data_IF_437529294264
#
_entry.id   IF_437529294264
#
_cell.length_a   1.000
_cell.length_b   1.000
_cell.length_c   1.000
_cell.angle_alpha   90.00
_cell.angle_beta   90.00
_cell.angle_gamma   90.00
#
_symmetry.space_group_name_H-M   'P 1'
#
loop_
_entity.id
_entity.type
_entity.pdbx_description
1 polymer ?
#
# COMPACT_ATOMS: atom_id res chain seq x y z
N UNK A 1 2.64 6.95 -17.32
CA UNK A 1 2.69 6.55 -16.25
C UNK A 1 1.29 6.71 -15.36
N UNK A 2 0.39 5.78 -15.74
CA UNK A 2 -1.55 6.35 -15.25
C UNK A 2 -1.08 5.37 -13.69
N UNK A 3 -1.29 6.33 -12.78
CA UNK A 3 -1.33 6.24 -11.68
C UNK A 3 -2.32 5.65 -11.39
N UNK A 4 -2.75 4.31 -10.72
CA UNK A 4 -4.14 3.64 -10.24
C UNK A 4 -4.91 4.11 -9.05
N UNK A 5 -5.95 4.29 -9.17
CA UNK A 5 -6.89 4.20 -7.79
C UNK A 5 -6.58 3.59 -6.58
N UNK A 6 -6.64 3.31 -5.37
CA UNK A 6 -6.64 2.78 -4.68
C UNK A 6 -7.67 1.52 -3.96
N UNK A 7 -6.86 0.61 -4.15
CA UNK A 7 -7.46 -0.82 -4.35
C UNK A 7 -8.81 -1.02 -3.17
N UNK A 8 -8.59 -0.06 -2.14
CA UNK A 8 -9.45 -0.74 -0.94
C UNK A 8 -10.96 0.30 -1.12
N UNK A 9 -10.48 1.40 -1.64
CA UNK A 9 -11.62 2.29 -2.04
C UNK A 9 -12.16 3.30 -2.58
N UNK A 10 -10.88 3.18 -3.66
CA UNK A 10 -10.88 3.74 -5.09
C UNK A 10 -10.28 4.95 -5.30
N UNK A 11 -10.15 5.51 -4.23
CA UNK A 11 -9.15 7.10 -4.00
C UNK A 11 -8.26 7.26 -5.33
N UNK A 12 -8.63 8.17 -6.12
CA UNK A 12 -7.97 8.49 -7.19
C UNK A 12 -6.03 9.36 -7.01
N UNK A 13 -6.08 9.36 -5.77
CA UNK A 13 -5.14 9.53 -5.12
C UNK A 13 -4.39 7.94 -4.36
N UNK A 14 -3.67 7.50 -5.05
CA UNK A 14 -2.86 6.09 -4.15
C UNK A 14 -1.58 6.39 -4.72
N UNK A 15 -1.26 6.02 -4.05
CA UNK A 15 0.81 5.55 -3.81
C UNK A 15 1.08 4.33 -3.98
N UNK A 16 1.74 3.81 -4.61
CA UNK A 16 2.58 2.57 -5.08
C UNK A 16 3.24 2.05 -3.59
N UNK A 17 2.50 1.36 -2.77
CA UNK A 17 2.71 0.72 -1.86
C UNK A 17 3.73 -0.80 -2.12
N UNK A 18 4.98 -0.78 -1.78
CA UNK A 18 6.12 -1.74 -1.50
C UNK A 18 5.95 -2.58 -0.28
N UNK A 19 5.41 -3.87 0.00
CA UNK A 19 5.71 -5.20 1.12
C UNK A 19 7.28 -5.53 1.03
N UNK A 20 7.59 -5.79 -0.43
CA UNK A 20 9.03 -6.06 -0.59
C UNK A 20 9.76 -5.61 -1.72
N UNK A 21 10.57 -4.79 -1.34
CA UNK A 21 11.43 -4.48 -1.91
C UNK A 21 12.32 -5.17 -2.70
N UNK A 22 12.12 -6.46 -2.69
CA UNK A 22 12.95 -7.15 -3.62
C UNK A 22 12.25 -7.60 -5.04
N UNK A 23 11.03 -7.28 -4.96
CA UNK A 23 9.99 -7.18 -6.24
C UNK A 23 9.58 -6.04 -6.33
N UNK A 24 10.58 -5.21 -7.56
CA UNK A 24 9.87 -4.05 -7.33
C UNK A 24 8.73 -4.11 -8.62
N UNK A 25 8.16 -5.11 -9.25
CA UNK A 25 7.07 -5.23 -9.96
C UNK A 25 5.55 -5.69 -9.50
N UNK A 26 5.63 -6.30 -8.08
CA UNK A 26 5.03 -6.31 -7.04
C UNK A 26 4.49 -5.18 -6.25
N UNK A 27 3.46 -4.11 -6.97
CA UNK A 27 3.08 -2.79 -6.08
C UNK A 27 1.65 -2.75 -5.39
N UNK A 28 1.20 -2.57 -4.62
CA UNK A 28 -0.05 -2.09 -4.14
C UNK A 28 -0.78 -1.23 -4.16
N UNK A 29 -1.82 -0.55 -4.89
CA UNK A 29 -2.20 1.09 -4.48
C UNK A 29 -3.03 1.02 -3.77
N UNK A 30 -2.65 1.85 -3.10
CA UNK A 30 -3.27 2.06 -1.54
C UNK A 30 -3.01 3.92 -1.47
N UNK A 31 -4.22 4.59 -1.16
CA UNK A 31 -4.62 5.92 -0.77
C UNK A 31 -3.66 5.92 0.67
N UNK A 32 -3.10 7.32 0.77
CA UNK A 32 -2.16 7.75 2.12
C UNK A 32 -2.89 7.12 3.51
N UNK A 33 -4.31 7.20 3.83
CA UNK A 33 -5.14 6.41 4.76
C UNK A 33 -4.58 4.59 4.62
N UNK A 34 -5.03 4.05 3.76
CA UNK A 34 -5.23 3.05 3.82
C UNK A 34 -3.47 2.34 4.37
N UNK A 35 -2.37 3.39 3.52
CA UNK A 35 -0.93 2.60 3.52
C UNK A 35 -0.55 2.81 4.81
N UNK A 36 -1.20 3.68 5.49
CA UNK A 36 -0.83 4.10 6.89
C UNK A 36 -1.60 3.04 7.79
N UNK A 37 -2.33 2.64 7.65
CA UNK A 37 -3.44 1.61 8.14
C UNK A 37 -2.76 -0.02 7.45
N UNK A 38 -2.23 -0.13 6.54
CA UNK A 38 -1.24 -1.28 6.27
C UNK A 38 -0.30 -1.71 7.09
N UNK A 39 1.11 -0.49 7.11
CA UNK A 39 1.73 -0.51 7.89
C UNK A 39 1.49 -0.53 9.50
N UNK A 40 0.23 0.31 10.04
CA UNK A 40 -0.13 0.16 11.29
C UNK A 40 -0.90 -1.34 11.52
N UNK A 41 -1.08 -2.26 10.90
CA UNK A 41 -1.94 -3.56 10.81
C UNK A 41 -0.31 -4.13 10.88
N UNK A 42 0.58 -4.18 10.33
CA UNK A 42 1.64 -5.04 10.45
C UNK A 42 2.87 -4.69 11.80
N UNK A 43 2.42 -3.69 12.43
CA UNK A 43 2.57 -3.73 14.22
C UNK A 43 1.44 -4.27 15.12
N UNK A 44 0.65 -4.86 14.68
CA UNK A 44 -0.46 -5.51 15.61
C UNK A 44 -0.45 -7.18 14.93
N UNK A 45 0.32 -7.14 13.72
CA UNK A 45 0.04 -9.05 13.70
C UNK A 45 2.32 -8.82 14.00
N UNK A 46 2.51 -9.63 14.92
CA UNK A 46 3.82 -9.31 15.32
C UNK A 46 4.73 -10.08 14.67
N UNK A 47 5.64 -9.49 13.84
CA UNK A 47 7.12 -9.80 13.21
C UNK A 47 7.90 -8.98 13.90
N UNK A 48 8.66 -9.80 15.39
CA UNK A 48 9.62 -9.22 15.88
C UNK A 48 10.62 -10.25 16.01
#
# INVERSE_FOLDING_TARGET
>A
MSRKPCEVCGAEKADAHHDDYSKPLEIQWLCHSHHMLRHAMLRARGEA
#
